data_IF_671205751116
#
_entry.id   IF_671205751116
#
_cell.length_a   1.000
_cell.length_b   1.000
_cell.length_c   1.000
_cell.angle_alpha   90.00
_cell.angle_beta   90.00
_cell.angle_gamma   90.00
#
_symmetry.space_group_name_H-M   'P 1'
#
loop_
_entity.id
_entity.type
_entity.pdbx_description
1 polymer ?
#
# COMPACT_ATOMS: atom_id res chain seq x y z
N UNK A 1 -1.75 13.65 11.34
CA UNK A 1 -0.68 14.04 10.15
C UNK A 1 0.06 15.29 10.26
N UNK A 2 -0.21 15.82 11.06
CA UNK A 2 0.55 17.31 11.35
C UNK A 2 1.99 17.02 12.87
N UNK A 3 1.53 16.16 13.53
CA UNK A 3 2.63 15.18 14.53
C UNK A 3 3.23 14.54 13.38
N UNK A 4 3.45 13.60 13.02
CA UNK A 4 4.15 12.83 11.88
C UNK A 4 4.72 13.56 10.92
N UNK A 5 4.50 14.66 10.23
CA UNK A 5 5.32 15.76 9.36
C UNK A 5 6.24 16.79 10.37
N UNK A 6 6.21 16.85 11.52
CA UNK A 6 6.93 17.04 12.99
C UNK A 6 7.90 15.73 12.71
N UNK A 7 7.61 14.97 13.40
CA UNK A 7 8.78 14.15 13.51
C UNK A 7 9.28 13.23 12.27
N UNK A 8 8.99 13.62 11.03
CA UNK A 8 9.77 12.94 9.91
C UNK A 8 10.65 14.48 9.65
N UNK A 9 10.06 15.69 9.80
CA UNK A 9 10.90 16.72 9.34
C UNK A 9 10.73 17.31 7.95
N UNK A 10 9.65 16.50 7.42
CA UNK A 10 9.11 16.76 6.23
C UNK A 10 7.39 17.70 5.80
N UNK A 11 7.51 18.85 5.61
CA UNK A 11 6.24 19.22 5.15
C UNK A 11 5.42 18.90 4.46
N UNK A 12 4.15 18.79 4.87
CA UNK A 12 2.80 18.25 4.01
C UNK A 12 1.68 18.98 3.98
N UNK A 13 1.13 19.14 2.55
CA UNK A 13 0.67 19.79 2.39
C UNK A 13 -1.44 18.94 2.08
N UNK A 14 -2.41 19.33 2.85
CA UNK A 14 -3.23 18.31 2.70
C UNK A 14 -4.55 19.00 1.58
N UNK A 15 -4.75 17.83 0.80
CA UNK A 15 -5.91 18.02 -0.01
C UNK A 15 -7.00 16.79 -0.02
N UNK A 16 -8.39 16.81 0.20
CA UNK A 16 -9.03 16.02 0.77
C UNK A 16 -10.71 16.65 -0.04
N UNK A 17 -11.36 15.14 -0.45
CA UNK A 17 -12.53 15.18 -0.53
C UNK A 17 -13.57 15.20 1.07
N UNK A 18 -13.51 16.22 1.42
CA UNK A 18 -14.21 16.34 2.66
C UNK A 18 -15.20 15.32 3.45
N UNK A 19 -16.42 15.55 2.67
CA UNK A 19 -17.26 14.65 2.45
C UNK A 19 -17.24 13.19 2.89
N UNK A 20 -16.18 12.89 1.83
CA UNK A 20 -16.10 11.34 2.05
C UNK A 20 -15.02 10.96 2.73
N UNK A 21 -13.91 11.46 3.35
CA UNK A 21 -13.29 11.46 4.53
C UNK A 21 -11.97 11.11 3.59
N UNK A 22 -11.71 10.81 2.40
CA UNK A 22 -10.69 10.92 1.49
C UNK A 22 -9.68 11.71 1.58
N UNK A 23 -8.30 11.57 2.16
CA UNK A 23 -7.51 12.52 2.04
C UNK A 23 -5.75 12.03 0.74
N UNK A 24 -5.98 13.15 0.58
CA UNK A 24 -4.32 13.39 -0.33
C UNK A 24 -3.18 13.98 0.27
N UNK A 25 -2.46 13.37 0.98
CA UNK A 25 -1.58 14.06 1.96
C UNK A 25 -0.24 14.11 0.66
N UNK A 26 -0.07 15.41 0.75
CA UNK A 26 1.28 15.80 -0.43
C UNK A 26 2.23 15.92 0.44
N UNK A 27 2.89 14.93 0.78
CA UNK A 27 4.20 15.12 1.80
C UNK A 27 5.65 15.65 0.71
N UNK A 28 6.07 16.81 1.00
CA UNK A 28 7.24 17.78 0.08
C UNK A 28 8.46 17.11 0.68
N UNK A 29 9.31 16.66 -0.39
CA UNK A 29 10.37 15.89 -0.55
C UNK A 29 11.70 16.84 -1.58
N UNK A 30 12.90 16.93 -0.94
CA UNK A 30 14.15 17.04 -2.30
C UNK A 30 14.56 15.55 -2.61
N UNK A 31 14.44 15.93 -4.03
CA UNK A 31 15.27 14.66 -4.60
C UNK A 31 16.07 14.95 -5.00
N UNK A 32 16.89 15.48 -4.82
CA UNK A 32 18.53 15.95 -5.03
C UNK A 32 18.99 15.66 -4.01
N UNK A 33 18.29 15.36 -2.55
CA UNK A 33 18.88 15.22 -1.42
C UNK A 33 18.66 13.66 -0.44
N UNK A 34 20.10 12.87 -1.20
CA UNK A 34 20.23 12.03 -0.16
C UNK A 34 19.06 11.23 1.04
N UNK A 35 18.40 10.18 0.97
CA UNK A 35 17.21 10.00 2.00
C UNK A 35 16.16 10.40 2.29
N UNK A 36 15.98 11.59 1.19
CA UNK A 36 14.72 12.67 1.45
C UNK A 36 13.77 11.78 1.14
N UNK A 37 14.16 10.76 -0.10
CA UNK A 37 13.17 10.25 -0.94
C UNK A 37 12.04 8.59 0.25
N UNK A 38 13.46 8.12 1.09
CA UNK A 38 13.28 7.17 1.80
C UNK A 38 12.92 7.26 2.83
N UNK A 39 12.68 8.82 3.66
CA UNK A 39 12.09 9.07 4.67
C UNK A 39 10.49 9.79 4.20
N UNK A 40 10.54 10.26 3.11
CA UNK A 40 9.34 10.67 2.70
C UNK A 40 8.18 9.19 2.54
N UNK A 41 8.95 7.94 1.90
CA UNK A 41 7.96 6.75 1.80
C UNK A 41 7.79 6.17 3.01
N UNK A 42 8.22 6.40 4.23
CA UNK A 42 8.69 6.43 5.33
C UNK A 42 7.37 6.80 5.81
N UNK A 43 7.30 8.26 6.21
CA UNK A 43 6.06 9.24 6.46
C UNK A 43 4.96 8.63 5.91
N UNK A 44 5.06 8.35 4.27
CA UNK A 44 3.75 7.98 3.95
C UNK A 44 3.20 6.44 4.29
N UNK A 45 4.17 5.92 4.32
CA UNK A 45 3.57 4.28 5.09
C UNK A 45 3.08 4.55 6.73
N UNK A 46 3.75 5.71 7.31
CA UNK A 46 2.90 5.66 9.23
C UNK A 46 1.21 6.15 8.44
N UNK A 47 1.60 7.09 7.71
CA UNK A 47 0.02 7.61 7.02
C UNK A 47 -0.64 6.65 6.87
N UNK A 48 -0.66 5.83 6.32
CA UNK A 48 -1.14 4.88 5.74
C UNK A 48 -2.07 3.65 6.98
N UNK A 49 -0.58 3.11 7.66
CA UNK A 49 -1.23 2.82 9.13
C UNK A 49 -1.90 3.29 9.96
N UNK A 50 -1.51 4.74 10.22
CA UNK A 50 -2.80 5.20 11.42
C UNK A 50 -4.02 5.27 10.33
N UNK A 51 -4.52 5.10 9.31
CA UNK A 51 -5.32 5.79 7.95
C UNK A 51 -6.52 4.46 8.61
N UNK A 52 -5.44 2.95 8.33
CA UNK A 52 -6.04 1.66 8.84
C UNK A 52 -6.41 1.51 10.37
N UNK A 53 -5.45 2.11 11.40
CA UNK A 53 -5.88 1.95 12.45
C UNK A 53 -6.98 2.85 12.82
N UNK A 54 -7.60 3.83 12.55
CA UNK A 54 -8.79 4.62 12.80
C UNK A 54 -10.06 4.12 11.99
N UNK A 55 -10.22 2.83 11.49
CA UNK A 55 -11.30 2.19 10.85
C UNK A 55 -10.73 2.46 9.42
N UNK A 56 -10.31 3.32 8.77
CA UNK A 56 -9.89 3.36 6.95
C UNK A 56 -9.51 2.55 6.70
N UNK A 57 -9.05 2.80 5.52
CA UNK A 57 -8.58 1.68 4.36
C UNK A 57 -6.97 2.41 3.30
N UNK A 58 -6.24 1.77 3.26
CA UNK A 58 -5.16 2.17 2.41
C UNK A 58 -5.03 2.73 1.39
N UNK A 59 -6.10 2.76 0.57
CA UNK A 59 -6.15 3.71 -0.70
C UNK A 59 -7.73 3.92 -0.42
N UNK A 60 -8.23 5.39 -0.97
CA UNK A 60 -9.14 5.64 -1.24
C UNK A 60 -10.12 5.37 -2.45
N UNK A 61 -9.06 5.98 -3.47
CA UNK A 61 -9.34 5.93 -5.41
C UNK A 61 -8.00 5.39 -6.04
N UNK A 62 -6.97 5.38 -5.49
CA UNK A 62 -5.92 5.17 -6.32
C UNK A 62 -5.11 4.47 -6.74
N UNK A 63 -6.00 3.26 -5.60
CA UNK A 63 -5.65 1.73 -5.75
C UNK A 63 -3.90 1.56 -4.79
N UNK A 64 -3.90 -0.09 -4.74
CA UNK A 64 -2.48 0.09 -4.16
C UNK A 64 -1.30 -0.34 -4.99
N UNK A 65 -1.19 -0.45 -6.22
CA UNK A 65 -0.34 -0.74 -7.15
C UNK A 65 0.81 -1.49 -6.75
N UNK A 66 1.95 -0.62 -6.76
CA UNK A 66 3.35 -1.29 -6.48
C UNK A 66 3.72 -0.61 -4.62
N UNK A 67 3.28 0.79 -4.93
CA UNK A 67 3.47 1.84 -3.42
C UNK A 67 2.95 1.53 -2.49
N UNK A 68 2.09 0.79 -1.99
CA UNK A 68 1.17 0.30 -0.99
C UNK A 68 1.09 -1.14 -1.07
N UNK A 69 1.57 -1.88 -1.45
CA UNK A 69 1.28 -3.12 -1.77
C UNK A 69 2.09 -3.69 -0.45
N UNK A 70 3.05 -3.22 -0.16
CA UNK A 70 3.71 -3.80 1.37
C UNK A 70 3.19 -3.97 2.31
N UNK A 71 1.74 -2.97 2.52
CA UNK A 71 1.09 -2.88 3.62
C UNK A 71 -0.32 -2.96 3.30
N UNK A 72 -0.21 -3.76 2.13
CA UNK A 72 -1.43 -4.63 2.37
C UNK A 72 -2.05 -5.43 3.73
N UNK A 73 -0.77 -6.21 4.35
CA UNK A 73 -1.10 -6.93 5.35
C UNK A 73 -1.02 -6.45 6.53
N UNK A 74 -0.95 -4.73 6.58
CA UNK A 74 -1.88 -4.13 7.85
C UNK A 74 -3.06 -3.85 7.87
N UNK A 75 -3.90 -3.82 6.53
CA UNK A 75 -5.35 -4.13 6.66
C UNK A 75 -6.05 -4.91 6.07
N UNK A 76 -5.21 -6.07 5.69
CA UNK A 76 -5.94 -7.74 5.33
C UNK A 76 -4.89 -8.85 6.06
N UNK A 77 -5.55 -9.40 6.58
CA UNK A 77 -5.11 -11.18 7.18
C UNK A 77 -4.60 -11.96 6.31
N UNK A 78 -3.60 -12.79 6.70
CA UNK A 78 -3.78 -13.98 5.15
C UNK A 78 -4.42 -14.39 4.49
N UNK A 79 -5.22 -15.02 5.31
CA UNK A 79 -7.12 -15.83 4.55
C UNK A 79 -7.53 -14.26 3.74
N UNK A 80 -7.48 -13.48 3.80
CA UNK A 80 -8.18 -12.54 2.90
C UNK A 80 -7.31 -12.15 1.98
N UNK A 81 -6.05 -12.10 2.39
CA UNK A 81 -5.00 -11.79 0.58
C UNK A 81 -5.22 -12.99 0.00
N UNK A 82 -5.13 -14.31 0.43
CA UNK A 82 -5.19 -15.33 -0.13
C UNK A 82 -6.65 -15.65 -1.19
N UNK A 83 -8.10 -15.34 -0.36
CA UNK A 83 -8.94 -15.16 -1.05
C UNK A 83 -9.01 -14.29 -2.27
N UNK A 84 -8.85 -12.86 -1.93
CA UNK A 84 -8.29 -11.86 -2.99
C UNK A 84 -7.11 -12.65 -4.26
N UNK A 85 -6.33 -13.63 -3.71
CA UNK A 85 -5.17 -14.33 -4.74
C UNK A 85 -5.85 -15.38 -5.69
N UNK A 86 -6.60 -15.93 -5.15
CA UNK A 86 -7.09 -16.98 -5.70
C UNK A 86 -8.45 -16.04 -6.96
N UNK A 87 -9.16 -15.26 -6.87
CA UNK A 87 -9.82 -14.20 -7.56
C UNK A 87 -8.98 -13.92 -8.76
N UNK A 88 -7.61 -13.65 -8.30
CA UNK A 88 -6.64 -13.30 -9.55
C UNK A 88 -6.48 -14.21 -10.42
N UNK A 89 -6.47 -15.63 -9.64
CA UNK A 89 -5.83 -16.93 -10.46
C UNK A 89 -7.08 -17.14 -11.27
N UNK A 90 -8.19 -16.88 -11.36
CA UNK A 90 -9.81 -17.15 -12.07
C UNK A 90 -9.26 -16.49 -13.37
N UNK A 91 -8.75 -14.74 -13.37
CA UNK A 91 -8.56 -13.70 -14.67
C UNK A 91 -7.40 -14.56 -14.83
N UNK A 92 -6.48 -14.33 -14.49
CA UNK A 92 -5.15 -14.35 -14.49
C UNK A 92 -4.27 -15.66 -14.43
N UNK A 93 -4.42 -16.91 -14.58
CA UNK A 93 -3.88 -17.79 -13.78
C UNK A 93 -2.86 -18.19 -14.41
N UNK A 94 -2.02 -17.61 -15.27
CA UNK A 94 -0.50 -17.12 -15.43
C UNK A 94 0.05 -16.58 -15.05
N UNK A 95 -0.44 -15.05 -14.25
CA UNK A 95 0.08 -14.15 -12.91
C UNK A 95 0.94 -13.08 -13.70
N UNK A 96 0.10 -13.14 -15.40
CA UNK A 96 0.81 -12.18 -16.41
C UNK A 96 0.58 -10.84 -16.45
N UNK A 97 -0.28 -9.93 -15.78
CA UNK A 97 -1.05 -9.11 -16.12
C UNK A 97 -0.59 -8.65 -14.49
N UNK A 98 -0.36 -6.98 -14.95
CA UNK A 98 0.43 -6.02 -13.59
C UNK A 98 0.82 -6.75 -12.31
N UNK A 99 2.17 -7.67 -13.45
CA UNK A 99 2.82 -8.07 -12.27
C UNK A 99 3.71 -7.53 -11.61
N UNK A 100 4.03 -8.41 -9.87
CA UNK A 100 4.14 -7.76 -8.76
C UNK A 100 3.64 -6.34 -8.20
N UNK A 101 2.19 -6.12 -8.43
CA UNK A 101 1.14 -5.02 -8.31
C UNK A 101 0.02 -5.57 -7.06
N UNK A 102 -0.44 -4.81 -6.34
CA UNK A 102 -1.08 -5.06 -4.97
C UNK A 102 -0.90 -5.72 -3.89
N UNK A 103 -0.18 -7.21 -4.32
CA UNK A 103 0.06 -8.18 -3.14
C UNK A 103 1.28 -8.51 -2.93
N UNK A 104 2.29 -8.24 -1.88
CA UNK A 104 3.21 -8.70 -0.96
C UNK A 104 3.53 -9.31 -1.62
N UNK A 105 5.17 -9.20 -2.07
CA UNK A 105 5.92 -10.33 -2.67
C UNK A 105 5.78 -11.38 -2.40
N UNK A 106 6.10 -11.80 -0.97
CA UNK A 106 6.37 -12.71 -0.48
C UNK A 106 4.88 -13.47 -0.07
N UNK A 107 3.66 -12.94 0.10
CA UNK A 107 2.43 -13.65 -0.18
C UNK A 107 2.50 -14.03 -1.82
N UNK A 108 2.55 -13.13 -2.54
CA UNK A 108 2.33 -13.46 -4.12
C UNK A 108 3.06 -14.78 -4.17
N UNK A 109 4.23 -14.51 -3.72
CA UNK A 109 5.25 -15.93 -4.90
C UNK A 109 5.44 -17.34 -3.93
N UNK A 110 4.69 -17.28 -2.25
CA UNK A 110 4.28 -18.11 -1.51
C UNK A 110 2.71 -18.94 -2.74
N UNK A 111 2.13 -17.92 -2.78
CA UNK A 111 0.71 -18.68 -3.84
C UNK A 111 0.88 -19.64 -4.17
N UNK A 112 1.86 -18.80 -5.31
CA UNK A 112 2.06 -19.45 -6.92
C UNK A 112 3.01 -20.55 -6.84
N UNK A 113 3.77 -20.63 -5.64
CA UNK A 113 4.42 -22.12 -5.38
C UNK A 113 3.65 -22.80 -5.27
N UNK A 114 2.18 -22.66 -3.74
CA UNK A 114 1.88 -23.59 -3.28
C UNK A 114 0.99 -24.23 -4.56
N UNK A 115 0.50 -23.24 -5.74
CA UNK A 115 -0.24 -23.35 -6.87
C UNK A 115 0.67 -24.88 -8.18
N UNK A 116 1.63 -23.84 -8.47
CA UNK A 116 2.26 -25.27 -9.03
C UNK A 116 2.67 -26.43 -8.51
N UNK A 117 2.42 -26.52 -7.10
CA UNK A 117 2.97 -27.69 -6.72
C UNK A 117 1.36 -29.05 -6.17
N UNK A 118 0.58 -28.02 -6.46
CA UNK A 118 -0.69 -29.24 -6.74
C UNK A 118 -0.97 -29.34 -8.43
N UNK A 119 -0.27 -29.05 -8.94
CA UNK A 119 -0.81 -29.59 -10.80
C UNK A 119 0.20 -30.59 -11.03
#
# INVERSE_FOLDING_TARGET
ISELSQQFGLAVGNVFHAGDGNMHPLILYDANKPGDLETCEAFGAEILKLCVEVGGCLTGEHGVGVEKRDLMNVQFGPMDLEAQMWLKDVFDPKWLLNAAKVFPLESAQAHRAAQLAAE
#
